data_IF_862730535233
#
_entry.id   IF_862730535233
#
_cell.length_a   1.000
_cell.length_b   1.000
_cell.length_c   1.000
_cell.angle_alpha   90.00
_cell.angle_beta   90.00
_cell.angle_gamma   90.00
#
_symmetry.space_group_name_H-M   'P 1'
#
loop_
_entity.id
_entity.type
_entity.pdbx_description
1 polymer ?
#
# COMPACT_ATOMS: atom_id res chain seq x y z
N UNK A 1 -8.58 -17.40 -30.31
CA UNK A 1 -7.33 -17.08 -30.70
C UNK A 1 -6.39 -15.42 -29.44
N UNK A 2 -7.38 -15.62 -28.39
CA UNK A 2 -7.02 -14.13 -27.52
C UNK A 2 -6.66 -14.14 -26.13
N UNK A 3 -5.86 -15.48 -25.95
CA UNK A 3 -5.35 -16.31 -24.73
C UNK A 3 -3.65 -16.53 -24.56
N UNK A 4 -3.09 -16.28 -25.81
CA UNK A 4 -1.43 -16.44 -25.58
C UNK A 4 -0.60 -15.57 -25.80
N UNK A 5 -1.17 -14.43 -25.23
CA UNK A 5 -0.22 -13.21 -25.16
C UNK A 5 0.15 -12.87 -24.12
N UNK A 6 -0.03 -13.49 -22.58
CA UNK A 6 0.17 -12.87 -21.37
C UNK A 6 1.08 -14.32 -20.40
N UNK A 7 2.27 -14.73 -21.30
CA UNK A 7 3.59 -15.77 -20.30
C UNK A 7 4.92 -14.89 -21.09
N UNK A 8 5.13 -14.27 -21.50
CA UNK A 8 6.50 -13.66 -21.92
C UNK A 8 7.27 -13.07 -21.42
N UNK A 9 7.05 -12.62 -19.96
CA UNK A 9 7.61 -11.39 -19.02
C UNK A 9 8.47 -11.79 -17.99
N UNK A 10 8.41 -13.40 -17.74
CA UNK A 10 9.57 -13.69 -16.73
C UNK A 10 10.39 -14.64 -17.38
N UNK A 11 11.09 -14.16 -18.72
CA UNK A 11 12.40 -14.37 -19.41
C UNK A 11 13.90 -14.02 -18.95
N UNK A 12 14.47 -14.16 -18.32
CA UNK A 12 16.49 -13.85 -18.41
C UNK A 12 16.80 -12.71 -17.32
N UNK A 13 16.74 -12.50 -16.50
CA UNK A 13 17.96 -12.25 -15.56
C UNK A 13 19.62 -13.10 -15.68
N UNK A 14 20.10 -12.66 -16.37
CA UNK A 14 21.41 -13.24 -16.78
C UNK A 14 22.16 -12.18 -16.37
N UNK A 15 22.92 -13.04 -14.75
CA UNK A 15 24.34 -13.16 -14.40
C UNK A 15 25.28 -12.09 -14.81
N UNK A 16 25.79 -10.94 -14.35
CA UNK A 16 26.99 -10.33 -14.24
C UNK A 16 27.81 -10.71 -13.19
N UNK A 17 28.86 -11.31 -13.44
CA UNK A 17 30.06 -11.42 -12.62
C UNK A 17 30.45 -10.30 -11.64
N UNK A 18 30.36 -9.80 -10.79
CA UNK A 18 31.46 -9.55 -9.64
C UNK A 18 32.65 -10.00 -9.52
N UNK A 19 33.56 -9.06 -10.53
CA UNK A 19 35.03 -9.83 -10.52
C UNK A 19 35.55 -9.06 -9.23
N UNK A 20 36.47 -10.42 -8.63
CA UNK A 20 37.83 -10.01 -7.65
C UNK A 20 38.74 -9.17 -7.42
N UNK A 21 38.98 -8.16 -7.07
CA UNK A 21 40.60 -8.10 -6.56
C UNK A 21 41.09 -7.38 -5.52
N UNK A 22 41.59 -8.13 -4.76
CA UNK A 22 42.63 -8.24 -3.79
C UNK A 22 42.74 -7.30 -2.91
N UNK A 23 42.98 -7.85 -1.39
CA UNK A 23 43.46 -7.24 -0.42
C UNK A 23 44.36 -6.48 -0.07
N UNK A 24 45.50 -6.39 1.27
CA UNK A 24 45.73 -5.40 2.63
C UNK A 24 46.70 -5.41 2.41
N UNK A 25 47.44 -5.23 3.51
CA UNK A 25 46.91 -4.20 4.97
C UNK A 25 47.71 -3.21 5.61
N UNK A 26 47.11 -2.38 6.24
CA UNK A 26 47.88 -1.63 7.53
C UNK A 26 46.79 -1.53 8.59
N UNK A 27 46.60 -2.28 10.03
CA UNK A 27 47.43 -2.32 10.69
C UNK A 27 47.45 -1.12 11.70
N UNK A 28 46.67 -1.38 13.27
CA UNK A 28 47.10 -1.03 14.26
C UNK A 28 46.10 -1.39 15.49
N UNK A 29 46.87 -1.69 16.84
CA UNK A 29 46.29 -2.56 17.54
C UNK A 29 45.04 -1.83 18.89
N UNK A 30 44.14 -2.57 19.63
CA UNK A 30 43.94 -2.01 21.11
C UNK A 30 42.43 -1.44 21.18
N UNK A 31 41.51 -1.77 22.17
CA UNK A 31 41.95 -2.68 23.33
C UNK A 31 40.50 -3.55 23.60
N UNK A 32 40.28 -4.06 24.66
CA UNK A 32 39.48 -4.57 25.50
C UNK A 32 38.78 -3.68 26.51
N UNK A 33 37.60 -3.74 26.40
CA UNK A 33 36.70 -3.74 27.89
C UNK A 33 35.85 -4.01 27.64
N UNK A 34 35.33 -4.83 28.62
CA UNK A 34 33.81 -5.28 29.13
C UNK A 34 33.44 -4.55 30.38
N UNK A 35 32.03 -3.44 29.54
CA UNK A 35 31.07 -3.19 30.43
C UNK A 35 29.73 -3.71 30.68
N UNK A 36 29.84 -4.54 31.91
CA UNK A 36 28.12 -5.08 32.08
C UNK A 36 28.14 -4.26 33.28
N UNK A 37 26.66 -3.75 32.54
CA UNK A 37 25.85 -2.84 33.49
C UNK A 37 24.29 -2.98 33.59
N UNK A 38 23.95 -3.91 34.61
CA UNK A 38 22.92 -4.05 35.19
C UNK A 38 22.46 -2.94 35.75
N UNK A 39 21.10 -2.26 35.96
CA UNK A 39 20.39 -1.68 36.50
C UNK A 39 19.08 -1.93 36.53
N UNK A 40 18.55 -3.07 37.95
CA UNK A 40 16.87 -3.33 37.96
C UNK A 40 17.08 -2.10 38.99
N UNK A 41 15.71 -1.77 39.08
CA UNK A 41 15.07 -1.23 40.27
C UNK A 41 13.75 -0.42 40.43
N UNK A 42 12.79 -1.30 40.40
CA UNK A 42 11.76 -0.15 41.52
C UNK A 42 10.48 0.97 41.14
N UNK A 43 9.37 -0.15 41.41
CA UNK A 43 8.32 0.10 41.94
C UNK A 43 7.39 1.86 41.46
N UNK A 44 6.35 1.42 41.21
CA UNK A 44 4.90 1.93 40.13
C UNK A 44 3.72 1.69 40.52
N UNK A 45 3.48 0.84 41.68
CA UNK A 45 1.75 0.12 41.87
C UNK A 45 0.73 1.39 41.75
N UNK A 46 0.01 1.43 41.06
CA UNK A 46 -1.36 1.80 41.53
C UNK A 46 -2.54 1.79 41.17
N UNK A 47 -3.01 0.49 41.65
CA UNK A 47 -4.20 0.19 41.70
C UNK A 47 -5.34 1.36 41.50
N UNK A 48 -6.47 1.26 40.49
CA UNK A 48 -7.65 1.77 40.64
C UNK A 48 -8.74 1.67 40.07
N UNK A 49 -9.51 0.12 41.10
CA UNK A 49 -10.77 -0.13 40.28
C UNK A 49 -11.59 0.76 39.99
N UNK A 50 -12.97 1.14 39.10
CA UNK A 50 -14.09 1.65 39.04
C UNK A 50 -14.56 0.84 38.35
N UNK A 51 -15.18 -0.36 39.18
CA UNK A 51 -16.65 -1.42 38.85
C UNK A 51 -17.92 -0.06 38.24
N UNK A 52 -18.51 -0.16 37.03
CA UNK A 52 -19.38 0.96 36.41
C UNK A 52 -19.85 -0.15 35.43
N UNK A 53 -20.87 -1.05 35.55
CA UNK A 53 -22.11 -1.47 35.29
C UNK A 53 -22.62 -0.79 34.35
N UNK A 54 -22.82 -0.84 33.60
CA UNK A 54 -23.96 -0.11 32.40
C UNK A 54 -24.85 -0.75 31.37
N UNK A 55 -25.46 -1.67 31.83
CA UNK A 55 -27.22 -1.89 31.53
C UNK A 55 -26.85 -1.96 30.03
N UNK A 56 -27.81 -3.34 29.57
CA UNK A 56 -27.85 -3.45 27.96
C UNK A 56 -28.77 -2.17 27.76
N UNK A 57 -28.81 -1.74 26.55
CA UNK A 57 -30.22 -1.01 25.62
C UNK A 57 -29.71 -1.68 24.34
N UNK A 58 -31.07 -2.68 24.02
CA UNK A 58 -31.59 -3.40 22.60
C UNK A 58 -31.31 -1.78 21.87
N UNK A 59 -30.45 -2.13 20.53
CA UNK A 59 -30.59 -1.70 19.46
C UNK A 59 -31.75 -2.11 18.80
N UNK A 60 -32.52 -1.97 18.63
CA UNK A 60 -34.02 -2.34 17.74
C UNK A 60 -32.95 -1.80 15.90
N UNK A 61 -33.47 -3.11 15.33
CA UNK A 61 -32.93 -2.70 13.82
C UNK A 61 -33.97 -2.20 13.03
N UNK A 62 -33.81 -1.06 12.45
CA UNK A 62 -34.39 0.16 11.84
C UNK A 62 -34.46 -0.67 10.19
N UNK A 63 -35.46 -1.02 9.87
CA UNK A 63 -35.76 -2.04 8.52
C UNK A 63 -35.90 -1.07 7.44
N UNK A 64 -35.05 -1.74 6.04
CA UNK A 64 -35.23 -0.28 5.14
C UNK A 64 -36.02 0.37 4.06
N UNK A 65 -36.12 1.54 4.23
CA UNK A 65 -37.25 1.88 3.13
C UNK A 65 -35.99 2.74 2.14
N UNK A 66 -36.23 1.78 1.29
CA UNK A 66 -35.66 2.36 -0.29
C UNK A 66 -36.71 3.24 -0.39
N UNK A 67 -36.53 4.40 -1.20
CA UNK A 67 -37.64 5.43 -1.86
C UNK A 67 -36.60 6.07 -2.93
N UNK A 68 -36.62 5.66 -4.03
CA UNK A 68 -35.66 6.76 -5.39
C UNK A 68 -36.31 7.74 -5.31
N UNK A 69 -35.55 8.45 -6.08
CA UNK A 69 -35.37 9.03 -7.33
C UNK A 69 -34.90 10.08 -8.26
N UNK A 70 -34.83 10.07 -9.50
CA UNK A 70 -34.60 11.43 -10.00
C UNK A 70 -32.96 10.98 -10.48
N UNK A 71 -32.63 11.38 -12.24
CA UNK A 71 -31.92 11.94 -12.65
C UNK A 71 -31.72 12.98 -12.40
N UNK A 72 -30.47 13.76 -12.24
CA UNK A 72 -29.85 14.79 -12.70
C UNK A 72 -28.70 14.26 -12.85
N UNK A 73 -28.49 14.68 -14.34
CA UNK A 73 -27.25 14.52 -15.15
C UNK A 73 -26.89 15.65 -14.70
N UNK A 74 -26.11 15.94 -13.48
CA UNK A 74 -25.13 17.10 -13.03
C UNK A 74 -23.79 16.06 -13.77
N UNK A 75 -23.07 16.51 -15.17
CA UNK A 75 -21.92 15.68 -15.47
C UNK A 75 -20.91 16.22 -14.59
N UNK A 76 -21.21 16.47 -13.31
CA UNK A 76 -19.59 16.52 -12.11
C UNK A 76 -18.78 15.65 -12.79
N UNK A 77 -17.45 16.25 -12.89
CA UNK A 77 -16.18 15.67 -12.98
C UNK A 77 -15.97 14.44 -12.12
N UNK A 78 -16.15 13.87 -12.93
CA UNK A 78 -16.46 12.45 -12.41
C UNK A 78 -15.06 12.16 -11.56
N UNK A 79 -14.72 11.36 -10.25
CA UNK A 79 -13.63 11.32 -9.57
C UNK A 79 -12.64 10.08 -10.20
N UNK A 80 -11.76 10.14 -10.96
CA UNK A 80 -11.27 9.22 -11.39
C UNK A 80 -10.56 7.81 -10.86
N UNK A 81 -10.84 8.20 -9.14
CA UNK A 81 -10.62 7.44 -8.39
C UNK A 81 -11.92 6.42 -8.31
N UNK A 82 -12.78 7.43 -7.88
CA UNK A 82 -14.08 6.70 -7.89
C UNK A 82 -14.38 5.34 -9.16
N UNK A 83 -14.53 5.77 -10.22
CA UNK A 83 -14.07 4.93 -11.87
C UNK A 83 -13.46 3.74 -11.46
N UNK A 84 -11.90 4.06 -11.05
CA UNK A 84 -11.52 2.96 -11.08
C UNK A 84 -11.82 1.82 -10.06
N UNK A 85 -12.52 2.16 -8.94
CA UNK A 85 -13.02 1.41 -8.00
C UNK A 85 -14.48 0.80 -7.92
N UNK A 86 -15.29 1.18 -8.83
CA UNK A 86 -16.84 0.94 -9.27
C UNK A 86 -16.26 -0.10 -10.16
N UNK A 87 -14.86 -0.06 -11.02
CA UNK A 87 -13.99 -0.91 -11.98
C UNK A 87 -13.65 -2.18 -10.95
N UNK A 88 -12.93 -2.26 -10.18
CA UNK A 88 -12.64 -3.33 -9.46
C UNK A 88 -13.27 -3.73 -8.87
N UNK A 89 -14.60 -3.54 -8.49
CA UNK A 89 -15.67 -3.97 -7.49
C UNK A 89 -16.21 -5.09 -8.47
N UNK A 90 -16.90 -4.60 -9.54
CA UNK A 90 -16.86 -5.36 -10.89
C UNK A 90 -16.08 -6.61 -11.07
N UNK A 91 -15.03 -6.50 -11.36
CA UNK A 91 -13.86 -7.80 -11.32
C UNK A 91 -13.72 -8.58 -10.17
N UNK A 92 -13.58 -8.05 -8.74
CA UNK A 92 -13.49 -8.63 -8.08
C UNK A 92 -15.12 -9.73 -7.47
N UNK A 93 -15.78 -9.14 -7.76
CA UNK A 93 -17.05 -10.33 -7.64
C UNK A 93 -17.12 -11.13 -8.70
N UNK A 94 -16.14 -11.59 -9.78
CA UNK A 94 -16.34 -12.73 -10.20
C UNK A 94 -15.08 -13.46 -9.64
N UNK A 95 -13.87 -12.78 -8.96
CA UNK A 95 -12.83 -13.57 -8.72
C UNK A 95 -13.08 -14.39 -7.31
N UNK A 96 -12.19 -16.01 -7.33
CA UNK A 96 -11.90 -16.65 -6.53
C UNK A 96 -11.19 -15.84 -5.31
N UNK A 97 -11.11 -16.33 -3.78
CA UNK A 97 -9.83 -15.69 -2.95
C UNK A 97 -8.30 -15.59 -3.05
N UNK A 98 -8.45 -17.46 -3.83
CA UNK A 98 -6.75 -17.27 -4.24
C UNK A 98 -6.51 -16.86 -5.36
N UNK A 99 -7.35 -15.78 -6.22
CA UNK A 99 -6.78 -15.22 -7.07
C UNK A 99 -7.02 -13.62 -6.98
N UNK A 100 -7.51 -13.12 -5.90
CA UNK A 100 -7.78 -12.30 -5.24
C UNK A 100 -6.42 -12.31 -4.49
N UNK A 101 -5.93 -13.10 -3.98
CA UNK A 101 -4.60 -13.31 -3.27
C UNK A 101 -3.70 -12.88 -4.15
N UNK A 102 -3.36 -13.80 -5.34
CA UNK A 102 -2.13 -13.82 -6.15
C UNK A 102 -2.33 -12.16 -6.73
N UNK A 103 -3.46 -11.54 -6.39
CA UNK A 103 -3.72 -10.05 -7.11
C UNK A 103 -2.62 -9.30 -6.34
N UNK A 104 -3.03 -9.43 -4.93
CA UNK A 104 -2.62 -8.62 -3.82
C UNK A 104 -1.59 -9.04 -3.96
N UNK A 105 -0.80 -10.19 -3.95
CA UNK A 105 1.25 -10.58 -4.13
C UNK A 105 1.28 -9.54 -5.48
N UNK A 106 0.94 -9.58 -6.89
CA UNK A 106 1.41 -8.93 -7.44
C UNK A 106 1.34 -7.53 -7.82
N UNK A 107 0.15 -6.63 -6.75
CA UNK A 107 0.50 -5.34 -6.08
C UNK A 107 1.43 -5.06 -5.17
N UNK A 108 1.71 -5.54 -4.64
CA UNK A 108 3.04 -5.80 -3.43
C UNK A 108 3.95 -5.35 -4.06
N UNK A 109 4.73 -6.30 -5.56
CA UNK A 109 5.52 -6.43 -6.42
C UNK A 109 5.91 -5.13 -6.90
N UNK A 110 4.45 -4.47 -7.86
CA UNK A 110 4.85 -3.15 -8.71
C UNK A 110 4.78 -2.50 -7.62
N UNK A 111 4.50 -1.79 -6.26
CA UNK A 111 4.95 -1.52 -5.34
C UNK A 111 6.19 -1.19 -5.22
N UNK A 112 6.88 -2.14 -4.78
CA UNK A 112 8.20 -2.13 -4.48
C UNK A 112 9.46 -1.93 -5.93
N UNK A 113 8.58 -2.16 -7.47
CA UNK A 113 9.02 -1.50 -8.46
C UNK A 113 9.18 0.05 -8.28
N UNK A 114 7.60 0.92 -8.18
CA UNK A 114 7.13 1.81 -8.24
C UNK A 114 8.18 2.74 -7.04
N UNK A 115 7.93 2.32 -5.87
CA UNK A 115 9.40 2.71 -4.77
C UNK A 115 10.53 2.91 -4.94
N UNK A 116 11.18 2.30 -6.05
CA UNK A 116 12.51 1.93 -6.87
C UNK A 116 12.70 3.26 -7.83
N UNK A 117 12.00 3.22 -9.00
CA UNK A 117 11.51 4.44 -9.17
C UNK A 117 11.70 5.73 -9.00
N UNK A 118 10.57 5.80 -7.70
CA UNK A 118 10.25 7.01 -6.75
C UNK A 118 11.88 7.79 -5.96
N UNK A 119 12.78 6.38 -5.77
CA UNK A 119 13.90 6.79 -5.34
C UNK A 119 14.88 7.46 -6.26
N UNK A 120 14.93 6.79 -7.36
CA UNK A 120 15.65 6.90 -8.61
C UNK A 120 15.32 8.07 -9.30
N UNK A 121 14.28 9.20 -8.48
CA UNK A 121 13.71 10.96 -9.17
C UNK A 121 12.74 10.32 -10.43
N UNK A 122 12.73 9.58 -10.94
CA UNK A 122 11.45 9.00 -12.13
C UNK A 122 10.09 9.02 -11.23
N UNK A 123 9.74 10.09 -10.88
CA UNK A 123 8.62 10.83 -10.52
C UNK A 123 7.07 9.96 -11.59
N UNK A 124 7.16 10.73 -12.73
CA UNK A 124 6.04 10.13 -13.80
C UNK A 124 6.00 8.37 -13.94
N UNK A 125 7.25 7.64 -14.60
CA UNK A 125 7.01 6.59 -13.81
C UNK A 125 6.83 5.35 -12.46
N UNK A 126 6.88 6.20 -11.85
CA UNK A 126 6.76 6.15 -10.33
C UNK A 126 4.87 6.02 -10.07
N UNK A 127 4.40 6.75 -10.35
CA UNK A 127 2.86 7.41 -10.23
C UNK A 127 2.60 6.33 -11.13
N UNK A 128 2.71 5.84 -12.37
CA UNK A 128 2.39 5.39 -13.28
C UNK A 128 2.78 3.75 -12.55
N UNK A 129 3.56 2.92 -12.22
CA UNK A 129 3.53 1.76 -11.76
C UNK A 129 2.72 2.26 -10.46
N UNK A 130 2.56 3.39 -9.34
CA UNK A 130 1.27 3.05 -8.42
C UNK A 130 0.42 2.74 -8.36
N UNK A 131 -0.33 3.16 -10.26
CA UNK A 131 -1.70 2.88 -10.71
C UNK A 131 -2.11 1.64 -10.90
N UNK A 132 -0.82 1.12 -11.59
CA UNK A 132 -1.16 -0.65 -11.52
C UNK A 132 -1.15 -1.19 -10.77
N UNK A 133 -0.70 -0.98 -9.57
CA UNK A 133 -0.54 -1.20 -8.29
C UNK A 133 -1.93 -1.27 -7.74
N UNK A 134 -2.69 -0.49 -7.81
CA UNK A 134 -3.78 0.10 -7.41
C UNK A 134 -4.84 -0.49 -8.09
N UNK A 135 -5.16 -1.17 -9.30
CA UNK A 135 -5.55 -1.91 -9.94
C UNK A 135 -5.47 -3.62 -9.43
N UNK A 136 -4.58 -3.43 -9.24
CA UNK A 136 -4.66 -5.13 -9.22
C UNK A 136 -4.64 -5.28 -7.23
N UNK A 137 -4.25 -4.20 -6.82
CA UNK A 137 -4.96 -4.24 -4.99
C UNK A 137 -6.14 -4.43 -4.35
N UNK A 138 -6.53 -5.28 -3.96
CA UNK A 138 -7.81 -5.77 -3.29
C UNK A 138 -8.90 -4.77 -2.57
N UNK A 139 -9.89 -4.10 -3.17
CA UNK A 139 -10.70 -3.48 -2.28
C UNK A 139 -10.75 -3.69 -0.69
N UNK A 140 -10.44 -4.58 -0.46
CA UNK A 140 -10.79 -5.21 1.10
C UNK A 140 -9.24 -4.75 1.84
N UNK A 141 -7.89 -4.61 1.20
CA UNK A 141 -7.07 -4.16 1.58
C UNK A 141 -7.19 -2.75 1.58
N UNK A 142 -7.84 -2.27 2.20
CA UNK A 142 -7.84 -0.40 2.44
C UNK A 142 -6.61 -0.05 3.18
N UNK A 143 -5.93 -1.19 4.24
CA UNK A 143 -4.75 0.26 4.44
C UNK A 143 -3.82 -0.16 3.55
N UNK A 144 -3.65 -1.20 2.79
CA UNK A 144 -2.46 -1.27 1.26
C UNK A 144 -2.69 0.38 0.16
N UNK A 145 -3.92 0.03 -0.25
CA UNK A 145 -4.59 0.91 -1.02
C UNK A 145 -4.27 2.31 -0.38
N UNK A 146 -4.23 2.64 0.89
CA UNK A 146 -3.84 4.16 1.42
C UNK A 146 -2.62 4.20 1.00
N UNK A 147 -1.54 3.58 1.67
CA UNK A 147 -0.54 3.58 1.00
C UNK A 147 -0.23 4.02 -0.48
N UNK A 148 -0.71 3.27 -1.24
CA UNK A 148 -0.44 3.16 -2.46
C UNK A 148 -0.95 4.75 -2.79
N UNK A 149 -2.08 5.66 -2.37
CA UNK A 149 -2.54 6.07 -3.06
C UNK A 149 -1.63 7.70 -2.22
N UNK A 150 -1.32 7.90 -1.44
CA UNK A 150 -0.44 8.87 -0.58
C UNK A 150 0.80 8.33 -1.25
N UNK A 151 1.71 7.33 -1.50
CA UNK A 151 2.73 7.42 -2.42
C UNK A 151 2.54 7.88 -4.44
N UNK A 152 1.57 7.47 -4.51
CA UNK A 152 1.26 7.91 -5.92
C UNK A 152 1.51 9.41 -6.18
N UNK A 153 0.55 9.86 -4.71
CA UNK A 153 0.10 11.59 -4.59
C UNK A 153 1.47 12.02 -4.44
N UNK A 154 2.33 11.70 -3.55
CA UNK A 154 3.94 12.05 -3.38
C UNK A 154 4.72 12.03 -4.94
N UNK A 155 4.59 11.13 -5.57
CA UNK A 155 5.52 11.13 -6.71
C UNK A 155 4.74 12.17 -7.86
N UNK A 156 3.41 12.17 -7.68
CA UNK A 156 2.47 13.31 -8.48
C UNK A 156 3.35 14.52 -8.07
N UNK A 157 3.19 14.97 -6.79
CA UNK A 157 3.92 16.59 -6.47
C UNK A 157 5.35 16.23 -7.08
N UNK A 158 6.21 15.11 -6.92
CA UNK A 158 7.34 15.20 -7.56
C UNK A 158 7.69 15.97 -8.99
N UNK A 159 6.44 15.63 -9.97
CA UNK A 159 6.61 15.13 -10.88
C UNK A 159 5.79 16.86 -11.89
N UNK A 160 5.69 17.60 -11.04
CA UNK A 160 5.06 18.77 -11.09
C UNK A 160 3.80 18.90 -11.41
N UNK A 161 2.93 17.30 -11.02
CA UNK A 161 1.50 17.29 -11.58
C UNK A 161 0.65 17.03 -10.30
N UNK A 162 0.72 18.59 -9.70
CA UNK A 162 -0.12 18.57 -8.29
C UNK A 162 -1.65 18.26 -8.32
N UNK A 163 -2.19 18.80 -9.49
CA UNK A 163 -3.42 18.71 -9.68
C UNK A 163 -4.25 17.38 -9.53
N UNK A 164 -3.58 16.33 -10.27
CA UNK A 164 -3.77 14.96 -10.26
C UNK A 164 -3.78 14.67 -8.53
N UNK A 165 -2.74 15.13 -8.27
CA UNK A 165 -2.34 14.64 -6.73
C UNK A 165 -3.49 14.71 -5.75
N UNK A 166 -4.72 16.04 -5.82
CA UNK A 166 -5.37 16.81 -4.58
C UNK A 166 -6.32 15.25 -4.61
N UNK A 167 -7.40 14.64 -5.54
CA UNK A 167 -8.31 14.12 -5.07
C UNK A 167 -7.49 12.55 -4.12
N UNK A 168 -5.90 12.40 -4.29
CA UNK A 168 -5.72 10.72 -3.86
C UNK A 168 -5.19 11.60 -2.12
N UNK A 169 -5.47 12.67 -1.85
CA UNK A 169 -4.97 13.26 -0.40
C UNK A 169 -6.20 13.15 0.18
N UNK A 170 -7.19 13.20 0.15
CA UNK A 170 -8.49 13.01 0.75
C UNK A 170 -8.97 12.17 0.95
N UNK A 171 -8.11 11.05 0.73
CA UNK A 171 -8.91 9.83 1.39
C UNK A 171 -8.43 9.03 2.58
#
# INVERSE_FOLDING_TARGET
MKEQVLLDLLGDCGKTKCNQTSAPPTGQERSESADKGDVQSDTGASSGGDDGERSQRVIEKDEDKDSGDSDKKNVAKVNPIVELEEWLKRVEDGLSEEHLKNRNTASQELKADANNLYKNGLYGDAAAKYSEALALCPLRETKSRSVLYANKAAALMGESNNKEALPLLDR
#
